data_IF_410666347581
#
_entry.id   IF_410666347581
#
_cell.length_a   1.000
_cell.length_b   1.000
_cell.length_c   1.000
_cell.angle_alpha   90.00
_cell.angle_beta   90.00
_cell.angle_gamma   90.00
#
_symmetry.space_group_name_H-M   'P 1'
#
loop_
_entity.id
_entity.type
_entity.pdbx_description
1 polymer ?
#
# COMPACT_ATOMS: atom_id res chain seq x y z
N UNK A 1 -40.94 -0.63 -16.70
CA UNK A 1 -40.30 -1.35 -17.56
C UNK A 1 -38.96 -1.76 -17.01
N UNK A 2 -38.59 -2.51 -15.84
CA UNK A 2 -36.84 -2.28 -15.06
C UNK A 2 -36.22 -3.38 -16.02
N UNK A 3 -35.22 -2.45 -16.88
CA UNK A 3 -33.77 -3.50 -17.06
C UNK A 3 -32.96 -3.84 -16.26
N UNK A 4 -32.86 -5.10 -16.21
CA UNK A 4 -32.05 -6.31 -15.46
C UNK A 4 -30.65 -5.76 -16.19
N UNK A 5 -29.92 -4.47 -15.57
CA UNK A 5 -28.45 -4.31 -15.91
C UNK A 5 -27.95 -4.91 -15.34
N UNK A 6 -27.66 -6.04 -14.60
CA UNK A 6 -27.36 -7.05 -14.17
C UNK A 6 -27.76 -8.74 -14.34
N UNK A 7 -26.41 -9.11 -15.05
CA UNK A 7 -26.98 -10.94 -15.01
C UNK A 7 -26.40 -11.39 -13.98
N UNK A 8 -27.39 -11.21 -12.85
CA UNK A 8 -26.52 -12.21 -11.50
C UNK A 8 -27.63 -12.95 -11.37
N UNK A 9 -28.48 -13.53 -12.33
CA UNK A 9 -29.21 -14.83 -12.05
C UNK A 9 -28.34 -16.32 -12.81
N UNK A 10 -26.92 -16.02 -13.70
CA UNK A 10 -26.43 -17.41 -14.08
C UNK A 10 -26.04 -17.97 -12.69
N UNK A 11 -26.47 -19.32 -13.65
CA UNK A 11 -26.45 -20.66 -12.25
C UNK A 11 -24.41 -20.73 -12.06
N UNK A 12 -23.93 -20.12 -11.37
CA UNK A 12 -22.81 -20.52 -10.51
C UNK A 12 -22.14 -21.70 -11.11
N UNK A 13 -22.43 -22.85 -10.92
CA UNK A 13 -22.04 -24.25 -11.69
C UNK A 13 -21.91 -23.84 -12.60
N UNK A 14 -22.20 -23.27 -13.73
CA UNK A 14 -21.83 -22.79 -15.47
C UNK A 14 -20.65 -21.42 -15.29
N UNK A 15 -20.72 -20.88 -14.37
CA UNK A 15 -19.72 -20.12 -14.32
C UNK A 15 -18.03 -20.27 -14.60
N UNK A 16 -17.70 -20.15 -15.53
CA UNK A 16 -16.34 -20.70 -15.72
C UNK A 16 -15.53 -19.41 -15.03
N UNK A 17 -14.09 -20.19 -14.42
CA UNK A 17 -13.01 -19.35 -13.53
C UNK A 17 -12.77 -18.19 -14.78
N UNK A 18 -12.56 -17.27 -14.06
CA UNK A 18 -12.20 -15.72 -14.88
C UNK A 18 -10.46 -15.98 -15.26
N UNK A 19 -10.23 -15.02 -15.76
CA UNK A 19 -8.35 -14.83 -15.64
C UNK A 19 -8.22 -14.61 -14.51
N UNK A 20 -8.72 -13.37 -13.73
CA UNK A 20 -8.42 -12.89 -12.71
C UNK A 20 -8.17 -14.38 -11.41
N UNK A 21 -9.21 -15.01 -11.96
CA UNK A 21 -9.16 -16.43 -10.51
C UNK A 21 -8.31 -17.27 -11.22
N UNK A 22 -7.81 -17.97 -12.00
CA UNK A 22 -7.46 -18.45 -12.66
C UNK A 22 -5.55 -17.96 -12.45
N UNK A 23 -5.24 -16.56 -12.10
CA UNK A 23 -3.83 -16.11 -11.84
C UNK A 23 -3.86 -16.19 -10.36
N UNK A 24 -4.97 -15.89 -9.68
CA UNK A 24 -4.74 -16.11 -8.11
C UNK A 24 -4.83 -17.76 -7.77
N UNK A 25 -5.00 -18.42 -8.45
CA UNK A 25 -4.85 -20.33 -8.06
C UNK A 25 -3.58 -20.35 -8.77
N UNK A 26 -2.93 -19.89 -9.73
CA UNK A 26 -1.35 -20.01 -9.93
C UNK A 26 -0.65 -20.16 -9.08
N UNK A 27 -0.85 -18.25 -8.35
CA UNK A 27 -0.10 -17.91 -7.36
C UNK A 27 -0.75 -18.50 -6.33
N UNK A 28 -1.84 -19.14 -6.06
CA UNK A 28 -1.69 -19.92 -4.54
C UNK A 28 -0.73 -21.00 -4.87
N UNK A 29 -0.75 -21.69 -5.47
CA UNK A 29 -0.02 -23.03 -6.00
C UNK A 29 1.29 -23.11 -5.78
N UNK A 30 1.87 -21.68 -6.62
CA UNK A 30 3.00 -21.75 -6.73
C UNK A 30 4.17 -20.86 -5.73
N UNK A 31 3.37 -20.07 -4.91
CA UNK A 31 3.32 -18.83 -4.08
C UNK A 31 3.76 -18.75 -2.45
N UNK A 32 2.50 -20.32 -1.97
CA UNK A 32 2.74 -20.46 -0.63
C UNK A 32 3.87 -21.12 -0.64
N UNK A 33 4.97 -20.84 0.69
CA UNK A 33 5.68 -21.32 1.30
C UNK A 33 5.75 -21.42 2.45
N UNK A 34 6.52 -21.87 3.21
CA UNK A 34 6.95 -22.38 4.66
C UNK A 34 8.20 -21.72 4.97
N UNK A 35 8.26 -20.35 6.18
CA UNK A 35 8.92 -19.62 6.46
C UNK A 35 10.07 -19.98 7.59
N UNK A 36 11.34 -20.39 7.80
CA UNK A 36 11.93 -20.99 7.83
C UNK A 36 11.45 -20.36 10.17
N UNK A 37 10.79 -19.62 10.38
CA UNK A 37 9.89 -19.46 11.41
C UNK A 37 8.65 -20.47 11.89
N UNK A 38 8.46 -21.00 10.71
CA UNK A 38 7.61 -22.03 10.68
C UNK A 38 5.88 -21.58 10.14
N UNK A 39 5.76 -20.60 9.54
CA UNK A 39 4.79 -19.77 9.61
C UNK A 39 4.39 -19.90 7.96
N UNK A 40 3.33 -20.21 7.14
CA UNK A 40 2.61 -19.86 5.86
C UNK A 40 2.55 -18.81 4.95
N UNK A 41 3.64 -18.21 4.29
CA UNK A 41 3.34 -16.92 3.44
C UNK A 41 2.15 -17.27 2.34
N UNK A 42 1.35 -16.21 1.72
CA UNK A 42 1.02 -16.16 0.64
C UNK A 42 1.27 -14.92 -0.15
N UNK A 43 1.73 -15.14 -1.12
CA UNK A 43 2.64 -13.83 -2.07
C UNK A 43 1.24 -13.16 -2.22
N UNK A 44 1.25 -11.61 -2.25
CA UNK A 44 0.19 -10.89 -2.63
C UNK A 44 -1.00 -10.87 -4.13
N UNK A 45 -1.71 -11.32 -4.78
CA UNK A 45 -2.12 -11.19 -6.12
C UNK A 45 -1.83 -9.50 -6.49
N UNK A 46 -0.83 -9.02 -6.84
CA UNK A 46 -0.70 -7.59 -7.79
C UNK A 46 -0.85 -7.87 -9.02
N UNK A 47 -1.36 -7.19 -9.89
CA UNK A 47 -1.39 -6.89 -10.95
C UNK A 47 0.09 -6.76 -11.80
N UNK A 48 0.97 -6.52 -11.12
CA UNK A 48 2.40 -6.50 -11.71
C UNK A 48 3.31 -6.94 -10.82
N UNK A 49 4.41 -7.54 -10.94
CA UNK A 49 5.59 -7.98 -9.93
C UNK A 49 5.91 -6.84 -9.07
N UNK A 50 5.72 -6.24 -7.76
CA UNK A 50 6.37 -5.76 -6.99
C UNK A 50 7.60 -5.46 -7.30
N UNK A 51 7.86 -4.30 -8.19
CA UNK A 51 8.93 -3.49 -8.25
C UNK A 51 9.40 -2.74 -7.53
N UNK A 52 9.73 -3.09 -6.39
CA UNK A 52 9.57 -1.92 -5.08
C UNK A 52 9.00 -0.90 -4.80
N UNK A 53 8.87 0.37 -4.15
CA UNK A 53 8.47 1.55 -4.06
C UNK A 53 9.27 2.35 -4.90
N UNK A 54 8.65 2.86 -5.48
CA UNK A 54 9.03 3.69 -6.60
C UNK A 54 9.76 4.96 -5.85
N UNK A 55 11.35 5.15 -5.90
CA UNK A 55 12.41 6.06 -5.04
C UNK A 55 11.54 7.71 -4.98
N UNK A 56 11.31 8.17 -3.54
CA UNK A 56 10.44 9.16 -3.29
C UNK A 56 11.61 10.39 -3.24
N UNK A 57 12.44 9.70 -3.09
CA UNK A 57 13.58 10.72 -2.86
C UNK A 57 13.34 12.55 -3.07
N UNK A 58 13.28 12.33 -4.59
CA UNK A 58 13.25 14.00 -4.85
C UNK A 58 11.91 14.39 -4.36
N UNK A 59 11.06 13.89 -4.10
CA UNK A 59 9.64 14.39 -3.39
C UNK A 59 10.13 14.61 -1.81
N UNK A 60 10.99 13.55 -1.27
CA UNK A 60 11.30 14.07 0.41
C UNK A 60 12.42 15.17 0.17
N UNK A 61 13.39 15.16 -0.52
CA UNK A 61 14.05 16.47 -0.24
C UNK A 61 13.38 18.02 -0.87
N UNK A 62 12.04 17.91 -2.09
CA UNK A 62 11.46 18.59 -2.39
C UNK A 62 10.35 19.40 -0.61
N UNK A 63 9.91 18.27 -0.12
CA UNK A 63 9.49 18.55 1.35
C UNK A 63 10.35 18.90 2.34
N UNK A 64 11.68 18.45 2.90
CA UNK A 64 12.65 18.57 3.63
C UNK A 64 12.99 20.42 3.34
N UNK A 65 13.15 20.77 1.96
CA UNK A 65 13.46 22.09 1.94
C UNK A 65 12.37 23.04 2.35
N UNK A 66 10.92 22.74 2.16
CA UNK A 66 9.89 23.64 1.84
C UNK A 66 9.91 23.98 3.91
N UNK A 67 9.78 22.37 4.63
CA UNK A 67 9.83 22.45 6.02
C UNK A 67 11.38 23.82 6.70
N UNK A 68 11.99 23.40 6.18
CA UNK A 68 13.33 23.83 6.83
C UNK A 68 13.26 25.77 6.47
N UNK A 69 12.24 26.24 5.18
CA UNK A 69 12.08 27.36 4.64
C UNK A 69 10.75 27.89 6.28
N UNK A 70 9.70 26.96 6.05
CA UNK A 70 9.05 27.05 7.34
C UNK A 70 9.46 26.97 8.32
N UNK A 71 10.56 27.05 9.09
CA UNK A 71 11.12 26.58 10.31
C UNK A 71 12.18 28.08 10.46
N UNK A 72 12.55 28.92 9.38
CA UNK A 72 13.20 29.98 9.30
C UNK A 72 11.92 31.09 9.25
N UNK A 73 10.89 30.91 9.29
CA UNK A 73 10.08 32.48 9.67
C UNK A 73 10.37 32.62 11.02
N UNK A 74 10.15 33.94 11.34
CA UNK A 74 10.06 34.33 12.99
C UNK A 74 8.93 34.31 13.31
N UNK A 75 7.90 33.71 12.91
CA UNK A 75 6.49 33.80 13.71
C UNK A 75 5.96 32.29 13.72
N UNK A 76 7.07 31.50 13.45
CA UNK A 76 6.78 30.03 12.87
C UNK A 76 7.54 29.42 14.32
N UNK A 77 8.16 29.96 15.22
CA UNK A 77 8.99 29.00 16.53
C UNK A 77 8.15 28.26 16.93
N UNK A 78 6.76 28.16 17.12
CA UNK A 78 5.92 27.23 18.00
C UNK A 78 5.72 26.03 17.27
N UNK A 79 5.55 26.52 16.19
CA UNK A 79 5.42 25.19 14.80
C UNK A 79 6.47 24.41 14.70
N UNK A 80 7.83 24.66 14.57
CA UNK A 80 8.80 24.36 14.94
C UNK A 80 9.25 23.25 16.05
N UNK A 81 8.62 23.62 17.02
CA UNK A 81 8.90 23.35 18.29
C UNK A 81 7.81 22.10 18.42
N UNK A 82 6.12 22.13 18.38
CA UNK A 82 5.83 21.25 18.19
C UNK A 82 6.40 20.06 17.11
N UNK A 83 6.59 20.66 16.09
CA UNK A 83 7.25 19.67 15.30
C UNK A 83 8.16 18.38 15.58
N UNK A 84 9.15 19.26 16.58
CA UNK A 84 10.26 18.39 16.64
C UNK A 84 9.92 17.66 17.98
N UNK A 85 8.90 17.91 18.67
CA UNK A 85 8.45 17.11 19.74
C UNK A 85 7.49 16.08 19.22
N UNK A 86 6.67 16.20 18.47
CA UNK A 86 6.13 15.37 17.24
C UNK A 86 7.21 13.72 16.83
N UNK A 87 8.03 14.79 16.04
CA UNK A 87 8.69 13.62 15.43
C UNK A 87 10.03 12.98 16.64
N UNK A 88 10.22 13.32 17.50
CA UNK A 88 10.86 13.19 18.66
C UNK A 88 10.12 11.52 19.40
N UNK A 89 8.71 12.00 19.56
CA UNK A 89 7.64 11.41 20.16
C UNK A 89 7.68 9.95 19.12
N UNK A 90 7.74 10.31 17.71
CA UNK A 90 7.44 9.04 17.03
C UNK A 90 8.37 8.01 16.63
N UNK A 91 9.89 8.85 16.96
CA UNK A 91 10.86 7.79 16.71
C UNK A 91 11.08 6.94 18.16
N UNK A 92 11.21 7.97 19.26
CA UNK A 92 11.02 7.25 20.46
C UNK A 92 10.09 6.34 20.73
N UNK A 93 9.09 5.85 19.87
CA UNK A 93 7.82 5.13 20.27
C UNK A 93 7.29 3.88 18.64
N UNK A 94 8.46 4.48 18.05
CA UNK A 94 8.25 3.57 16.59
C UNK A 94 9.26 2.40 16.70
#
# INVERSE_FOLDING_TARGET
>A
MFKLDFSDNRDTRTQGLSKEDRRFLNLAETGIHRCDDGHYEFPLPLKASFRGLLSNRRGAVRRTFYLKRRFALPNNQEFKEEFMNFMKKMIDNG
#
